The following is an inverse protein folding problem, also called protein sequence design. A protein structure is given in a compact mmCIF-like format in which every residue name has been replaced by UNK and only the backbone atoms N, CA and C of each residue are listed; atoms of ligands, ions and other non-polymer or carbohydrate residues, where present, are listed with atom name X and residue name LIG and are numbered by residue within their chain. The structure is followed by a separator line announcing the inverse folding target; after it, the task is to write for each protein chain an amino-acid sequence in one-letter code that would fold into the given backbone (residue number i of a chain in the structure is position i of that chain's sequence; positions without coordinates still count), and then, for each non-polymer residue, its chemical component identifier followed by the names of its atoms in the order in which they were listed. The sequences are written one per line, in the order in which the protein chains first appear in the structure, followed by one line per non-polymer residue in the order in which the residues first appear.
data_IF_295181010089
#
_entry.id   IF_295181010089
#
_cell.length_a   1.000
_cell.length_b   1.000
_cell.length_c   1.000
_cell.angle_alpha   90.00
_cell.angle_beta   90.00
_cell.angle_gamma   90.00
#
_symmetry.space_group_name_H-M   'P 1'
#
loop_
_entity.id
_entity.type
_entity.pdbx_description
1 polymer ?
#
# COMPACT_ATOMS: atom_id res chain seq x y z
N UNK A 1 1.31 -22.50 2.86
CA UNK A 1 0.39 -23.39 1.57
C UNK A 1 1.03 -22.43 0.75
N UNK A 2 1.41 -23.13 -0.20
CA UNK A 2 2.39 -22.31 -1.95
C UNK A 2 1.87 -21.84 -2.40
N UNK A 3 1.84 -20.30 -2.96
CA UNK A 3 1.24 -19.86 -3.50
C UNK A 3 1.29 -20.33 -4.85
N UNK A 4 0.66 -20.04 -5.79
CA UNK A 4 0.59 -20.31 -7.53
C UNK A 4 1.46 -19.70 -7.87
N UNK A 5 2.15 -19.66 -9.21
CA UNK A 5 2.91 -18.41 -9.80
C UNK A 5 1.86 -17.54 -9.92
N UNK A 6 0.47 -17.80 -11.17
CA UNK A 6 -0.01 -16.87 -11.19
C UNK A 6 -0.82 -15.87 -10.63
N UNK A 7 -0.74 -16.55 -8.93
CA UNK A 7 -1.81 -15.64 -7.85
C UNK A 7 -0.98 -14.46 -7.21
N UNK A 8 0.44 -14.78 -7.23
CA UNK A 8 1.40 -14.28 -7.04
C UNK A 8 1.68 -12.63 -7.85
N UNK A 9 1.73 -13.09 -9.60
CA UNK A 9 1.55 -12.32 -10.10
C UNK A 9 0.75 -11.34 -10.15
N UNK A 10 -0.84 -11.91 -10.01
CA UNK A 10 -1.83 -10.83 -10.25
C UNK A 10 -1.97 -10.14 -8.68
N UNK A 11 -1.12 -10.36 -7.62
CA UNK A 11 -1.05 -10.07 -6.13
C UNK A 11 0.11 -8.74 -6.68
N UNK A 12 1.17 -8.78 -7.15
CA UNK A 12 2.01 -8.18 -7.91
C UNK A 12 1.37 -7.12 -8.59
N UNK A 13 0.49 -7.37 -9.64
CA UNK A 13 -0.56 -6.55 -10.24
C UNK A 13 -1.37 -5.42 -9.11
N UNK A 14 -2.29 -6.05 -8.46
CA UNK A 14 -2.84 -5.85 -7.33
C UNK A 14 -2.11 -4.65 -6.30
N UNK A 15 -1.20 -4.66 -6.12
CA UNK A 15 -0.60 -3.94 -5.23
C UNK A 15 0.14 -2.26 -5.96
N UNK A 16 0.23 -2.42 -7.64
CA UNK A 16 0.10 -1.49 -8.15
C UNK A 16 -1.26 -0.60 -8.25
N UNK A 17 -2.15 -1.36 -8.83
CA UNK A 17 -3.59 -0.41 -8.61
C UNK A 17 -3.92 -0.32 -7.13
N UNK A 18 -3.29 -0.85 -5.94
CA UNK A 18 -3.35 -0.34 -4.84
C UNK A 18 -2.69 1.01 -4.69
N UNK A 19 -1.23 1.06 -4.96
CA UNK A 19 -0.35 2.21 -5.41
C UNK A 19 -1.36 2.92 -5.89
N UNK A 20 -2.03 3.00 -7.06
CA UNK A 20 -2.81 4.10 -7.54
C UNK A 20 -3.70 4.44 -6.69
N UNK A 21 -4.46 3.65 -6.48
CA UNK A 21 -5.59 4.16 -5.66
C UNK A 21 -5.37 4.73 -4.10
N UNK A 22 -4.41 4.12 -3.45
CA UNK A 22 -3.48 5.47 -2.61
C UNK A 22 -3.54 6.35 -2.61
N UNK A 23 -3.15 7.12 -3.92
CA UNK A 23 -2.59 8.91 -4.66
C UNK A 23 -4.11 9.33 -4.30
N UNK A 24 -5.45 8.65 -4.14
CA UNK A 24 -6.59 9.30 -4.32
C UNK A 24 -7.19 9.21 -2.89
N UNK A 25 -6.92 8.73 -2.13
CA UNK A 25 -6.95 9.41 -0.74
C UNK A 25 -6.76 9.87 0.00
N UNK A 26 -5.68 11.19 0.04
CA UNK A 26 -5.58 12.63 0.64
C UNK A 26 -7.04 13.05 -0.29
N UNK A 27 -7.80 13.36 -1.65
CA UNK A 27 -9.24 13.54 -1.96
C UNK A 27 -9.91 13.65 -0.99
N UNK A 28 -10.64 11.82 -1.60
CA UNK A 28 -11.71 11.30 -1.11
C UNK A 28 -11.71 11.22 0.39
N UNK A 29 -10.37 10.41 0.90
CA UNK A 29 -10.71 10.01 2.51
C UNK A 29 -10.42 11.10 3.37
N UNK A 30 -9.59 12.21 3.04
CA UNK A 30 -9.31 13.25 3.50
C UNK A 30 -10.83 13.84 3.75
N UNK A 31 -11.43 14.45 2.74
CA UNK A 31 -12.53 15.20 2.67
C UNK A 31 -13.26 14.07 3.51
N UNK A 32 -13.31 13.22 3.69
CA UNK A 32 -14.54 12.17 3.85
C UNK A 32 -14.13 12.16 5.53
N UNK A 33 -13.38 12.33 6.28
CA UNK A 33 -12.97 12.01 7.26
C UNK A 33 -12.62 13.59 7.64
N UNK A 34 -12.67 14.67 7.13
CA UNK A 34 -13.04 15.92 7.77
C UNK A 34 -14.46 16.40 7.59
N UNK A 35 -15.26 16.17 6.71
CA UNK A 35 -16.87 15.96 6.84
C UNK A 35 -17.43 15.29 8.32
N UNK A 36 -16.98 14.14 8.62
CA UNK A 36 -17.65 13.80 9.98
C UNK A 36 -17.10 14.34 11.52
N UNK A 37 -15.49 14.55 11.27
CA UNK A 37 -15.33 15.37 12.50
C UNK A 37 -15.43 16.84 12.32
N UNK A 38 -16.03 17.39 11.63
CA UNK A 38 -16.82 18.93 11.64
C UNK A 38 -18.08 18.96 11.56
N UNK A 39 -19.07 17.90 11.54
CA UNK A 39 -20.07 17.40 11.48
C UNK A 39 -20.91 18.54 12.64
N UNK A 40 -21.66 19.23 12.49
CA UNK A 40 -22.27 20.47 13.73
C UNK A 40 -21.63 21.11 14.28
N UNK A 41 -20.38 21.43 14.07
CA UNK A 41 -19.69 23.04 14.16
C UNK A 41 -20.12 23.74 13.40
N UNK A 42 -20.68 25.04 13.85
CA UNK A 42 -20.90 26.53 13.26
C UNK A 42 -19.08 27.53 13.84
N UNK A 43 -18.72 27.89 13.18
CA UNK A 43 -17.12 28.73 13.15
C UNK A 43 -18.03 30.02 14.39
N UNK A 44 -17.14 29.62 15.21
CA UNK A 44 -17.36 30.98 16.26
C UNK A 44 -16.74 31.67 15.56
N UNK A 45 -17.91 32.84 15.26
CA UNK A 45 -17.39 34.08 14.60
C UNK A 45 -16.06 34.64 15.15
N UNK A 46 -15.02 34.94 13.87
CA UNK A 46 -13.94 35.89 14.13
C UNK A 46 -12.63 34.44 14.47
N UNK A 47 -13.06 33.10 14.87
CA UNK A 47 -11.85 32.24 15.17
C UNK A 47 -11.13 31.48 13.88
N UNK A 48 -9.92 31.03 13.91
CA UNK A 48 -9.66 30.22 12.85
C UNK A 48 -9.72 28.81 13.21
N UNK A 49 -11.12 28.28 12.83
CA UNK A 49 -11.36 27.12 13.45
C UNK A 49 -10.32 25.78 12.79
N UNK A 50 -9.81 24.49 13.47
CA UNK A 50 -9.19 23.58 12.78
C UNK A 50 -9.99 23.03 11.53
N UNK A 51 -11.14 23.12 11.33
CA UNK A 51 -12.34 22.65 10.81
C UNK A 51 -12.16 23.74 9.20
N UNK A 52 -11.03 24.66 9.37
CA UNK A 52 -11.31 25.08 7.90
C UNK A 52 -9.80 25.22 7.14
N UNK A 53 -8.58 24.71 8.15
CA UNK A 53 -7.62 24.83 7.62
C UNK A 53 -6.87 23.68 7.04
N UNK A 54 -7.63 22.57 7.35
CA UNK A 54 -7.08 21.53 6.72
C UNK A 54 -6.68 20.70 4.99
N UNK A 55 -7.40 22.27 3.93
CA UNK A 55 -7.20 21.73 2.96
C UNK A 55 -5.46 22.36 2.13
N UNK A 56 -4.74 21.58 2.52
CA UNK A 56 -3.38 22.44 1.80
C UNK A 56 -4.39 21.63 0.26
N UNK A 57 -4.34 22.04 -0.69
CA UNK A 57 -4.89 21.77 -1.76
C UNK A 57 -3.36 21.36 -3.03
N UNK A 58 -2.01 21.79 -2.88
CA UNK A 58 -1.31 21.45 -3.41
C UNK A 58 -0.65 20.18 -3.11
N UNK A 59 -0.86 19.86 -2.16
CA UNK A 59 -0.41 18.55 -1.81
C UNK A 59 -1.10 17.18 -2.29
N UNK A 60 -2.15 17.46 -2.10
CA UNK A 60 -3.44 16.24 -2.58
C UNK A 60 -3.47 16.62 -3.97
N UNK A 61 -3.12 17.91 -4.80
CA UNK A 61 -3.36 17.73 -6.31
C UNK A 61 -1.86 17.33 -6.55
N UNK A 62 -0.62 17.24 -5.88
CA UNK A 62 0.50 16.47 -5.83
C UNK A 62 0.52 15.22 -5.84
N UNK A 63 -0.11 14.81 -5.16
CA UNK A 63 -0.06 13.06 -4.22
C UNK A 63 -0.40 12.08 -5.92
N UNK A 64 -1.64 12.28 -6.45
CA UNK A 64 -1.40 11.68 -7.78
C UNK A 64 -0.63 12.08 -9.30
N UNK A 65 -0.06 13.10 -9.05
CA UNK A 65 1.26 13.18 -9.74
C UNK A 65 2.50 13.08 -9.37
N UNK A 66 2.61 12.51 -8.39
CA UNK A 66 4.07 12.10 -7.95
C UNK A 66 3.44 10.50 -7.97
N UNK A 67 2.56 9.79 -7.65
CA UNK A 67 2.15 8.55 -7.66
C UNK A 67 3.09 8.22 -8.93
N UNK A 68 2.47 8.49 -10.23
CA UNK A 68 2.80 8.08 -11.37
C UNK A 68 4.30 8.28 -11.69
N UNK A 69 5.07 8.79 -11.57
CA UNK A 69 6.51 8.28 -11.85
C UNK A 69 6.95 7.63 -10.55
N UNK A 70 6.32 7.33 -9.04
CA UNK A 70 6.79 5.98 -8.45
C UNK A 70 6.37 5.40 -8.75
N UNK A 71 5.15 4.73 -9.58
CA UNK A 71 4.58 3.68 -10.35
C UNK A 71 5.65 2.33 -10.32
N UNK A 72 6.67 3.23 -11.18
CA UNK A 72 8.07 2.34 -11.51
C UNK A 72 8.65 1.59 -10.57
N UNK A 73 8.76 2.38 -9.74
CA UNK A 73 9.77 1.99 -8.40
C UNK A 73 8.67 1.20 -7.79
N UNK A 74 7.64 1.14 -7.58
CA UNK A 74 6.56 0.76 -6.82
C UNK A 74 6.58 -0.78 -7.45
N UNK A 75 6.37 -0.59 -8.58
CA UNK A 75 6.35 -1.74 -9.73
C UNK A 75 7.07 -2.62 -9.64
N UNK A 76 8.67 -2.49 -9.57
CA UNK A 76 9.67 -2.67 -9.28
C UNK A 76 10.09 -4.09 -8.26
N UNK A 77 9.33 -3.09 -7.17
CA UNK A 77 9.42 -3.62 -5.60
C UNK A 77 8.39 -4.45 -5.49
N UNK A 78 6.73 -4.51 -6.48
CA UNK A 78 5.98 -5.16 -5.88
C UNK A 78 6.21 -6.76 -6.76
N UNK A 79 6.53 -6.29 -8.08
CA UNK A 79 7.40 -7.33 -8.57
C UNK A 79 8.34 -8.28 -7.95
N UNK A 80 9.47 -7.38 -7.21
CA UNK A 80 10.32 -8.35 -6.58
C UNK A 80 9.90 -8.98 -5.13
N UNK A 81 8.80 -8.41 -4.52
CA UNK A 81 8.52 -9.01 -3.51
C UNK A 81 7.52 -10.57 -3.17
N UNK A 82 6.91 -10.74 -4.66
CA UNK A 82 5.51 -11.44 -5.35
C UNK A 82 6.28 -12.31 -6.01
N UNK A 83 7.38 -12.31 -6.48
CA UNK A 83 8.28 -12.84 -7.53
C UNK A 83 8.43 -14.45 -6.82
N UNK A 84 7.96 -15.89 -7.15
CA UNK A 84 8.79 -16.63 -6.81
C UNK A 84 10.37 -16.95 -6.88
N UNK A 85 11.07 -17.76 -6.36
CA UNK A 85 12.46 -18.32 -6.25
C UNK A 85 12.64 -18.62 -8.39
N UNK A 86 13.58 -17.81 -8.49
CA UNK A 86 14.07 -18.09 -9.87
C UNK A 86 14.26 -19.30 -10.63
N UNK A 87 14.11 -20.17 -10.33
CA UNK A 87 14.17 -21.70 -10.63
C UNK A 87 13.09 -22.09 -10.40
N UNK A 88 11.78 -21.25 -10.33
CA UNK A 88 10.35 -21.80 -10.46
C UNK A 88 9.90 -20.80 -11.55
N UNK A 89 10.44 -19.91 -11.11
CA UNK A 89 9.77 -18.82 -13.24
C UNK A 89 9.21 -19.22 -13.89
N UNK A 90 8.50 -19.45 -14.24
CA UNK A 90 7.76 -19.99 -15.74
C UNK A 90 7.10 -18.69 -16.52
N UNK A 91 7.02 -17.67 -15.75
CA UNK A 91 6.38 -16.80 -16.66
C UNK A 91 7.54 -15.78 -16.51
N UNK A 92 7.44 -14.73 -17.42
CA UNK A 92 8.27 -13.32 -17.45
C UNK A 92 8.08 -12.81 -16.38
N UNK A 93 8.96 -12.60 -15.23
CA UNK A 93 8.95 -11.36 -14.08
C UNK A 93 9.80 -10.52 -14.80
N UNK A 94 9.31 -9.59 -15.70
CA UNK A 94 10.92 -8.56 -16.33
C UNK A 94 11.23 -7.65 -15.00
N UNK A 95 10.53 -7.03 -14.37
CA UNK A 95 10.60 -6.19 -13.37
C UNK A 95 11.32 -6.92 -11.72
N UNK A 96 11.43 -8.03 -12.16
CA UNK A 96 12.20 -8.84 -10.98
C UNK A 96 13.32 -8.88 -10.94
N UNK A 97 14.43 -8.65 -10.34
CA UNK A 97 15.63 -8.77 -9.61
C UNK A 97 15.94 -10.18 -9.99
N UNK A 98 17.14 -10.08 -10.96
CA UNK A 98 17.75 -11.51 -11.79
C UNK A 98 18.45 -12.55 -10.68
N UNK A 99 18.70 -11.76 -9.47
CA UNK A 99 19.68 -12.42 -9.11
C UNK A 99 19.00 -13.12 -7.66
N UNK A 100 18.01 -13.10 -7.78
CA UNK A 100 17.32 -13.78 -6.32
C UNK A 100 16.06 -13.10 -5.75
N UNK A 101 14.78 -14.03 -5.34
CA UNK A 101 14.24 -13.76 -4.84
C UNK A 101 14.28 -12.31 -3.98
N UNK A 102 12.83 -11.68 -3.95
CA UNK A 102 13.40 -10.16 -2.38
C UNK A 102 13.39 -11.39 -0.79
N UNK A 103 13.29 -12.86 -0.92
CA UNK A 103 13.84 -13.75 0.16
C UNK A 103 15.26 -13.51 0.42
N UNK A 104 16.37 -13.48 -0.35
CA UNK A 104 17.79 -13.47 0.15
C UNK A 104 18.39 -12.44 0.55
N UNK A 105 17.35 -11.06 0.64
CA UNK A 105 17.47 -9.81 0.98
C UNK A 105 16.72 -9.50 2.23
N UNK A 106 17.35 -9.55 3.92
CA UNK A 106 16.43 -9.20 4.69
C UNK A 106 15.67 -7.70 4.65
N UNK A 107 16.11 -6.59 3.80
CA UNK A 107 15.55 -5.63 3.65
C UNK A 107 14.03 -5.37 3.24
N UNK A 108 14.19 -6.44 2.26
CA UNK A 108 12.40 -6.94 1.41
C UNK A 108 11.44 -7.26 2.33
N UNK A 109 11.40 -8.08 3.05
CA UNK A 109 10.64 -8.14 4.16
C UNK A 109 10.13 -6.85 5.39
N UNK A 110 11.38 -6.40 5.75
CA UNK A 110 11.23 -5.47 6.46
C UNK A 110 10.53 -4.27 5.98
N UNK A 111 10.97 -4.05 4.56
CA UNK A 111 10.23 -2.61 3.87
C UNK A 111 8.77 -3.02 3.71
N UNK A 112 7.98 -4.69 3.80
CA UNK A 112 6.56 -4.85 3.59
C UNK A 112 5.98 -4.51 4.89
N UNK A 113 6.90 -5.12 6.03
CA UNK A 113 6.57 -5.08 7.92
C UNK A 113 6.29 -3.13 7.95
N UNK A 114 7.09 -2.87 7.42
CA UNK A 114 6.76 -1.48 7.79
C UNK A 114 5.29 -0.56 6.89
N UNK A 115 5.44 -1.11 5.14
CA UNK A 115 4.34 -0.30 4.58
C UNK A 115 3.37 -1.21 5.58
N UNK A 116 3.13 -2.36 6.08
CA UNK A 116 1.98 -2.83 6.46
C UNK A 116 1.24 -2.21 7.86
N UNK A 117 2.76 -1.85 8.70
CA UNK A 117 2.53 -0.75 9.87
C UNK A 117 2.01 0.85 9.42
N UNK A 118 2.13 0.77 8.53
CA UNK A 118 2.23 2.34 7.99
C UNK A 118 0.27 2.63 7.53
N UNK A 119 0.51 1.27 6.88
CA UNK A 119 -1.33 0.91 6.36
C UNK A 119 -2.23 1.00 7.50
N UNK A 120 -1.68 0.16 8.60
CA UNK A 120 -2.58 -0.26 9.48
C UNK A 120 -2.58 1.28 10.54
N UNK A 121 -1.82 2.39 10.98
CA UNK A 121 -1.64 3.59 11.32
C UNK A 121 -2.69 4.50 10.28
N UNK A 122 -2.87 4.43 9.04
CA UNK A 122 -3.50 5.05 8.24
C UNK A 122 -4.79 4.98 8.73
N UNK A 123 -5.21 3.44 8.41
CA UNK A 123 -6.66 3.07 8.89
C UNK A 123 -7.24 3.51 10.47
N UNK A 124 -6.19 3.44 11.21
CA UNK A 124 -6.52 3.87 13.14
C UNK A 124 -6.95 5.58 12.73
N UNK A 125 -6.74 6.48 11.56
CA UNK A 125 -6.78 7.78 11.77
C UNK A 125 -7.83 8.02 11.22
N UNK A 126 -8.92 7.18 10.86
CA UNK A 126 -9.94 7.62 9.97
C UNK A 126 -11.04 7.37 11.49
N UNK A 127 -12.32 8.03 11.62
CA UNK A 127 -13.83 7.79 12.49
C UNK A 127 -13.91 6.24 11.70
N UNK A 128 -14.59 5.35 13.07
CA UNK A 128 -15.80 4.66 12.51
C UNK A 128 -17.14 5.19 12.23
N UNK A 129 -17.25 5.72 11.36
CA UNK A 129 -18.44 5.19 10.51
C UNK A 129 -18.31 5.31 9.46
N UNK A 130 -19.63 5.23 8.39
CA UNK A 130 -20.30 4.43 7.56
C UNK A 130 -19.28 5.47 6.24
N UNK A 131 -19.32 6.64 6.48
CA UNK A 131 -18.50 7.37 5.26
C UNK A 131 -17.11 7.04 5.13
N UNK A 132 -16.34 6.97 5.99
CA UNK A 132 -15.21 6.74 6.93
C UNK A 132 -14.39 5.39 5.90
N UNK A 133 -15.59 4.61 6.38
CA UNK A 133 -15.22 2.95 6.45
C UNK A 133 -14.58 2.62 4.96
N UNK A 134 -15.16 2.62 3.62
CA UNK A 134 -14.55 1.98 2.72
C UNK A 134 -12.70 2.80 2.90
N UNK A 135 -12.63 3.69 3.32
CA UNK A 135 -11.06 4.49 3.13
C UNK A 135 -10.36 3.41 4.39
N UNK A 136 -10.83 3.19 5.33
CA UNK A 136 -10.43 2.28 6.16
C UNK A 136 -10.28 0.71 6.19
N UNK A 137 -11.11 0.26 5.38
CA UNK A 137 -11.24 -1.28 4.23
C UNK A 137 -10.23 -1.41 3.33
N UNK A 138 -9.92 0.37 2.44
CA UNK A 138 -8.66 0.17 1.42
C UNK A 138 -7.68 0.14 2.24
N UNK A 139 -6.98 0.95 3.14
CA UNK A 139 -5.70 0.59 4.05
C UNK A 139 -5.27 -0.38 4.64
N UNK A 140 -6.95 -1.48 5.20
CA UNK A 140 -6.61 -2.95 5.93
C UNK A 140 -6.36 -3.86 4.65
N UNK A 141 -6.65 -3.90 3.79
CA UNK A 141 -6.39 -4.30 2.42
C UNK A 141 -5.31 -4.37 2.30
N UNK A 142 -4.72 -3.26 1.48
CA UNK A 142 -3.27 -2.66 1.31
C UNK A 142 -2.03 -3.19 2.69
N UNK A 143 -2.83 -2.97 3.64
CA UNK A 143 -1.92 -3.94 5.19
C UNK A 143 -1.65 -5.05 4.86
N UNK A 144 -2.73 -5.59 4.82
CA UNK A 144 -2.91 -7.24 3.87
C UNK A 144 -1.79 -7.65 2.92
N UNK A 145 -1.91 -6.88 1.79
CA UNK A 145 -1.08 -7.28 1.14
C UNK A 145 0.45 -6.86 1.36
N UNK A 146 0.77 -5.81 1.94
CA UNK A 146 2.10 -5.79 2.30
C UNK A 146 2.70 -7.18 3.16
N UNK A 147 1.65 -7.61 4.49
CA UNK A 147 1.59 -8.29 5.10
C UNK A 147 1.99 -9.95 4.25
N UNK A 148 1.03 -10.12 3.46
CA UNK A 148 1.29 -11.64 2.64
C UNK A 148 2.58 -11.58 1.71
N UNK A 149 3.31 -10.09 1.56
CA UNK A 149 4.25 -9.91 0.71
C UNK A 149 5.32 -10.29 1.66
N UNK A 150 5.35 -9.92 3.16
CA UNK A 150 6.39 -10.32 4.24
C UNK A 150 6.32 -12.00 4.21
N UNK A 151 5.05 -12.42 4.44
CA UNK A 151 5.32 -13.91 4.32
C UNK A 151 5.73 -14.43 3.33
N UNK A 152 5.11 -14.08 2.04
CA UNK A 152 5.89 -14.85 1.35
C UNK A 152 7.24 -15.13 1.14
N UNK A 153 8.17 -13.72 1.31
CA UNK A 153 9.43 -13.92 1.11
C UNK A 153 9.99 -14.76 1.97
N UNK A 154 9.62 -14.95 3.30
CA UNK A 154 10.25 -15.63 4.54
C UNK A 154 9.72 -16.86 4.44
N UNK A 155 8.80 -17.67 3.66
CA UNK A 155 8.62 -19.17 2.98
C UNK A 155 9.70 -19.00 2.36
N UNK A 156 9.84 -18.59 1.27
CA UNK A 156 10.59 -18.42 0.08
C UNK A 156 12.41 -18.88 0.84
N UNK A 157 12.44 -18.27 1.83
CA UNK A 157 13.89 -17.83 2.68
C UNK A 157 13.95 -19.35 2.94
N UNK A 158 13.29 -20.05 2.92
CA UNK A 158 13.32 -21.30 4.09
C UNK A 158 13.41 -22.61 3.10
N UNK A 159 13.31 -22.03 1.77
CA UNK A 159 13.89 -23.49 0.54
C UNK A 159 14.53 -23.56 0.05
N UNK A 160 15.74 -24.70 0.55
CA UNK A 160 16.66 -24.56 -0.32
C UNK A 160 17.06 -25.06 -1.42
N UNK A 161 18.43 -24.31 -2.22
CA UNK A 161 18.34 -24.80 -3.92
C UNK A 161 18.21 -25.87 -3.92
N UNK A 162 18.14 -27.06 -3.25
CA UNK A 162 18.53 -28.66 -3.81
C UNK A 162 17.33 -29.44 -3.57
N UNK A 163 16.29 -28.53 -4.40
CA UNK A 163 14.85 -29.43 -3.81
C UNK A 163 14.66 -29.75 -5.47
#
# INVERSE_FOLDING_TARGET
MILKEGDRRTLAFAGCGLWLASSLMPLFGGAAKHAVKCRGREPPAGTFDDCFIDDIPVLELGAPMLALPLLFLFGSFAMAVWSPPPWQRQRRWRLAPRWGTAAYHPNFPIACMIGAAWCLWRAALYPLEAQTLPFMAFWLVFAGWFAGAAWACRQDAKVPEDA
#
